data_IF_797927076910
#
_entry.id   IF_797927076910
#
_cell.length_a   1.000
_cell.length_b   1.000
_cell.length_c   1.000
_cell.angle_alpha   90.00
_cell.angle_beta   90.00
_cell.angle_gamma   90.00
#
_symmetry.space_group_name_H-M   'P 1'
#
loop_
_entity.id
_entity.type
_entity.pdbx_description
1 polymer ?
#
# COMPACT_ATOMS: atom_id res chain seq x y z
N UNK A 1 7.58 -19.88 -18.90
CA UNK A 1 6.63 -18.89 -19.32
C UNK A 1 7.10 -17.69 -19.47
N UNK A 2 6.31 -16.68 -20.29
CA UNK A 2 6.97 -15.00 -20.21
C UNK A 2 6.69 -14.42 -19.46
N UNK A 3 8.04 -13.48 -19.40
CA UNK A 3 7.96 -12.18 -18.12
C UNK A 3 6.66 -11.76 -17.97
N UNK A 4 6.24 -11.04 -19.64
CA UNK A 4 4.72 -10.49 -19.29
C UNK A 4 4.14 -11.42 -18.81
N UNK A 5 3.72 -12.86 -18.83
CA UNK A 5 2.89 -13.31 -18.52
C UNK A 5 2.54 -13.16 -17.04
N UNK A 6 3.47 -13.51 -16.38
CA UNK A 6 3.83 -13.49 -14.86
C UNK A 6 3.21 -12.21 -14.68
N UNK A 7 3.58 -10.55 -14.99
CA UNK A 7 3.26 -9.65 -14.69
C UNK A 7 1.69 -9.42 -14.51
N UNK A 8 1.24 -9.65 -16.03
CA UNK A 8 -0.36 -9.68 -16.31
C UNK A 8 -1.15 -10.35 -15.27
N UNK A 9 -0.86 -11.75 -15.06
CA UNK A 9 -1.21 -12.63 -13.80
C UNK A 9 -1.26 -11.64 -12.33
N UNK A 10 -0.18 -11.14 -12.30
CA UNK A 10 -0.04 -10.79 -10.96
C UNK A 10 -0.58 -9.54 -10.92
N UNK A 11 -0.48 -9.28 -11.72
CA UNK A 11 -1.64 -7.23 -11.90
C UNK A 11 -3.00 -8.01 -12.08
N UNK A 12 -3.91 -8.61 -12.69
CA UNK A 12 -4.93 -9.38 -12.08
C UNK A 12 -5.21 -9.79 -10.95
N UNK A 13 -4.31 -10.94 -10.27
CA UNK A 13 -4.62 -11.04 -8.93
C UNK A 13 -4.69 -9.55 -8.00
N UNK A 14 -3.94 -8.80 -8.09
CA UNK A 14 -3.34 -7.61 -6.78
C UNK A 14 -5.43 -6.77 -7.50
N UNK A 15 -5.56 -6.37 -8.54
CA UNK A 15 -6.79 -5.74 -8.85
C UNK A 15 -8.23 -6.84 -8.46
N UNK A 16 -8.56 -7.72 -8.77
CA UNK A 16 -9.28 -8.83 -7.70
C UNK A 16 -9.13 -8.65 -6.16
N UNK A 17 -8.33 -8.69 -5.74
CA UNK A 17 -7.84 -8.48 -4.35
C UNK A 17 -8.81 -6.99 -3.79
N UNK A 18 -8.68 -6.02 -4.59
CA UNK A 18 -9.04 -4.79 -4.50
C UNK A 18 -10.69 -4.74 -4.83
N UNK A 19 -10.78 -5.39 -5.91
CA UNK A 19 -12.24 -5.30 -6.05
C UNK A 19 -13.41 -5.95 -4.63
N UNK A 20 -13.00 -7.39 -4.74
CA UNK A 20 -13.14 -8.00 -3.64
C UNK A 20 -13.41 -7.27 -2.30
N UNK A 21 -12.18 -6.67 -1.68
CA UNK A 21 -12.62 -5.08 -0.72
C UNK A 21 -13.72 -4.73 -0.94
N UNK A 22 -13.86 -4.16 -1.53
CA UNK A 22 -14.88 -3.25 -2.07
C UNK A 22 -15.96 -3.86 -2.61
N UNK A 23 -16.21 -4.54 -2.30
CA UNK A 23 -17.72 -5.57 -2.85
C UNK A 23 -18.28 -5.56 -1.63
N UNK A 24 -17.12 -6.16 -0.41
CA UNK A 24 -17.41 -6.32 0.66
C UNK A 24 -18.29 -4.92 1.55
N UNK A 25 -17.90 -4.01 1.56
CA UNK A 25 -17.89 -2.82 1.70
C UNK A 25 -19.35 -2.46 1.22
N UNK A 26 -19.46 -2.74 -0.04
CA UNK A 26 -20.72 -2.69 -0.60
C UNK A 26 -22.13 -3.73 -0.50
N UNK A 27 -21.64 -4.42 -0.30
CA UNK A 27 -22.44 -5.30 0.77
C UNK A 27 -23.24 -5.05 2.36
N UNK A 28 -22.92 -4.15 2.72
CA UNK A 28 -23.12 -3.23 4.14
C UNK A 28 -23.98 -2.41 3.43
N UNK A 29 -24.15 -1.90 2.64
CA UNK A 29 -24.65 -0.84 1.88
C UNK A 29 -24.48 0.86 1.88
N UNK A 30 -22.41 0.54 1.94
CA UNK A 30 -21.53 2.01 1.68
C UNK A 30 -20.72 1.54 0.36
N UNK A 31 -20.16 3.24 0.39
CA UNK A 31 -19.41 2.82 -0.98
C UNK A 31 -18.33 3.46 0.00
N UNK A 32 -17.22 2.77 -0.23
CA UNK A 32 -15.31 3.21 0.23
C UNK A 32 -14.84 3.65 -0.65
N UNK A 33 -14.21 4.66 -0.80
CA UNK A 33 -12.56 4.58 -1.96
C UNK A 33 -11.47 4.30 -1.06
N UNK A 34 -11.54 4.22 0.03
CA UNK A 34 -10.24 3.88 0.49
C UNK A 34 -9.39 2.73 0.63
N UNK A 35 -10.09 1.89 -0.23
CA UNK A 35 -9.17 0.21 -0.18
C UNK A 35 -7.83 0.86 -0.91
N UNK A 36 -7.87 1.98 -2.22
CA UNK A 36 -6.56 2.07 -2.71
C UNK A 36 -5.39 2.66 -1.70
N UNK A 37 -5.74 3.38 -0.69
CA UNK A 37 -5.01 4.09 -0.11
C UNK A 37 -4.78 2.58 0.95
N UNK A 38 -5.20 1.74 1.46
CA UNK A 38 -4.85 0.60 2.69
C UNK A 38 -3.96 0.08 1.99
N UNK A 39 -3.94 -0.31 0.52
CA UNK A 39 -3.02 -0.90 -0.41
C UNK A 39 -2.19 -0.53 -0.68
N UNK A 40 -1.99 1.30 -0.59
CA UNK A 40 -0.75 1.61 -0.85
C UNK A 40 -0.05 1.87 0.82
N UNK A 41 -0.56 1.85 1.97
CA UNK A 41 -0.35 1.72 3.40
C UNK A 41 0.59 0.28 3.14
N UNK A 42 0.45 -0.98 2.94
CA UNK A 42 0.49 -1.78 2.77
C UNK A 42 1.66 -2.09 2.63
N UNK A 43 1.83 -1.77 1.07
CA UNK A 43 2.80 -2.12 0.36
C UNK A 43 3.98 -1.27 0.78
N UNK A 44 3.87 0.12 1.24
CA UNK A 44 4.60 1.17 1.30
C UNK A 44 5.59 0.90 2.57
N UNK A 45 4.51 0.15 3.72
CA UNK A 45 5.14 -0.26 4.88
C UNK A 45 5.97 -1.04 4.84
N UNK A 46 5.51 -2.48 4.23
CA UNK A 46 6.19 -3.60 3.49
C UNK A 46 7.71 -2.99 3.14
N UNK A 47 7.95 -2.45 2.11
CA UNK A 47 8.73 -2.02 1.51
C UNK A 47 9.97 -0.92 2.42
N UNK A 48 9.39 -0.18 3.18
CA UNK A 48 10.24 0.59 4.50
C UNK A 48 10.38 -0.38 5.41
N UNK A 49 10.22 -1.28 5.62
CA UNK A 49 10.33 -2.48 6.76
C UNK A 49 11.78 -2.75 6.35
N UNK A 50 11.24 -3.78 4.74
CA UNK A 50 12.48 -4.32 4.05
C UNK A 50 13.96 -3.96 3.37
N UNK A 51 13.73 -2.72 3.57
CA UNK A 51 14.69 -1.95 2.72
C UNK A 51 15.61 -1.12 4.00
N UNK A 52 14.81 -0.21 5.09
CA UNK A 52 15.35 0.46 6.24
C UNK A 52 15.93 -0.37 7.05
N UNK A 53 15.07 -1.19 7.46
CA UNK A 53 15.33 -2.25 8.84
C UNK A 53 16.14 -3.73 8.67
N UNK A 54 16.25 -3.56 7.29
CA UNK A 54 16.44 -5.38 7.00
C UNK A 54 15.84 -6.50 7.23
N UNK A 55 14.20 -6.41 7.74
CA UNK A 55 13.93 -7.60 8.24
C UNK A 55 13.34 -8.41 7.05
N UNK A 56 13.04 -9.51 7.29
CA UNK A 56 13.20 -10.33 6.18
C UNK A 56 11.26 -10.65 5.93
N UNK A 57 11.23 -10.44 4.63
CA UNK A 57 9.83 -10.11 4.07
C UNK A 57 8.85 -10.77 4.83
N UNK A 58 8.84 -11.81 6.02
CA UNK A 58 7.73 -12.03 6.64
C UNK A 58 7.09 -11.55 7.88
N UNK A 59 8.27 -10.46 8.65
CA UNK A 59 8.27 -9.59 9.76
C UNK A 59 7.89 -7.99 8.92
N UNK A 60 8.27 -7.92 7.87
CA UNK A 60 8.07 -6.74 6.97
C UNK A 60 6.32 -6.36 6.72
N UNK A 61 5.79 -7.88 5.80
CA UNK A 61 4.33 -8.08 5.60
C UNK A 61 3.31 -8.18 7.09
N UNK A 62 4.00 -8.59 8.08
CA UNK A 62 3.51 -8.24 9.99
C UNK A 62 3.45 -6.91 10.17
N UNK A 63 4.33 -6.32 10.22
CA UNK A 63 4.53 -4.90 10.51
C UNK A 63 3.69 -4.30 9.52
N UNK A 64 3.43 -4.87 8.36
CA UNK A 64 2.67 -3.85 7.96
C UNK A 64 1.18 -3.66 7.82
N UNK A 65 0.71 -5.07 8.24
CA UNK A 65 -0.80 -5.92 8.69
C UNK A 65 -0.77 -4.64 10.05
N UNK A 66 -0.21 -4.68 10.92
CA UNK A 66 -0.32 -3.69 12.27
C UNK A 66 -0.59 -2.25 12.17
N UNK A 67 0.30 -1.62 11.14
CA UNK A 67 0.28 0.01 10.79
C UNK A 67 -1.02 0.12 9.54
N UNK A 68 -1.01 -1.07 8.84
CA UNK A 68 -2.49 -0.71 8.63
C UNK A 68 -3.78 -0.86 9.50
N UNK A 69 -3.69 -2.07 10.21
CA UNK A 69 -5.16 -2.08 11.40
C UNK A 69 -5.09 -0.64 12.22
N UNK A 70 -3.76 -0.15 12.95
CA UNK A 70 -3.81 1.16 12.97
C UNK A 70 -4.76 1.92 12.62
N UNK A 71 -3.80 2.48 11.14
CA UNK A 71 -4.23 3.21 10.59
C UNK A 71 -6.25 3.52 9.89
N UNK A 72 -7.03 1.99 10.03
CA UNK A 72 -8.19 1.63 10.14
C UNK A 72 -8.93 1.83 11.02
N UNK A 73 -8.47 1.67 12.30
CA UNK A 73 -8.87 2.05 13.56
C UNK A 73 -9.34 3.54 13.76
N UNK A 74 -8.10 4.52 13.41
CA UNK A 74 -8.16 5.64 13.86
C UNK A 74 -9.11 6.36 12.34
N UNK A 75 -9.07 5.81 11.27
CA UNK A 75 -10.38 6.21 9.80
C UNK A 75 -11.92 5.67 10.77
N UNK A 76 -11.55 4.46 11.30
CA UNK A 76 -13.44 3.90 11.71
C UNK A 76 -13.78 5.02 12.98
N UNK A 77 -13.17 5.63 13.84
CA UNK A 77 -13.48 6.44 15.05
C UNK A 77 -13.85 7.97 13.92
N UNK A 78 -13.66 8.22 12.81
CA UNK A 78 -13.83 9.62 11.99
C UNK A 78 -14.96 9.09 11.55
N UNK A 79 -14.60 8.22 11.42
CA UNK A 79 -16.31 7.30 10.40
C UNK A 79 -17.47 7.31 10.49
N UNK A 80 -17.34 6.83 11.69
CA UNK A 80 -18.13 5.72 12.29
C UNK A 80 -19.74 6.45 12.42
N UNK A 81 -19.63 7.67 12.76
CA UNK A 81 -21.01 8.57 12.58
C UNK A 81 -21.35 9.09 11.22
N UNK A 82 -20.65 8.86 10.09
CA UNK A 82 -20.91 8.93 8.66
C UNK A 82 -21.57 8.21 8.06
N UNK A 83 -22.40 8.10 6.94
CA UNK A 83 -23.18 7.09 6.09
C UNK A 83 -23.49 7.76 4.95
N UNK A 84 -23.44 6.63 3.75
CA UNK A 84 -24.10 7.09 1.93
C UNK A 84 -22.72 7.88 1.68
N UNK A 85 -23.29 8.61 1.13
CA UNK A 85 -22.36 10.33 0.54
C UNK A 85 -21.51 10.53 1.72
N UNK A 86 -21.16 10.83 2.51
CA UNK A 86 -20.63 11.84 3.75
C UNK A 86 -19.56 10.46 3.74
N UNK A 87 -19.69 9.36 3.78
CA UNK A 87 -18.78 7.93 4.19
C UNK A 87 -17.84 8.04 2.89
N UNK A 88 -17.87 7.82 1.77
CA UNK A 88 -17.71 7.48 0.52
C UNK A 88 -17.12 9.12 -0.05
N UNK A 89 -17.11 10.18 0.75
CA UNK A 89 -16.34 11.65 0.81
C UNK A 89 -15.10 11.31 1.62
N UNK A 90 -15.70 10.98 3.02
CA UNK A 90 -14.65 11.05 3.33
C UNK A 90 -13.57 10.01 3.56
N UNK A 91 -13.87 8.39 2.86
CA UNK A 91 -13.03 7.60 2.18
C UNK A 91 -11.73 8.13 1.01
N UNK A 92 -12.46 8.99 0.37
CA UNK A 92 -11.95 9.58 -1.02
C UNK A 92 -10.96 10.66 -0.21
N UNK A 93 -11.01 11.42 0.64
CA UNK A 93 -10.02 12.49 1.44
C UNK A 93 -9.19 11.92 2.01
N UNK A 94 -9.24 10.56 2.50
CA UNK A 94 -8.48 9.75 2.96
C UNK A 94 -7.44 9.52 1.88
N UNK A 95 -7.45 8.67 1.22
CA UNK A 95 -7.08 8.35 -0.25
C UNK A 95 -6.07 9.48 -0.74
N UNK A 96 -6.87 10.38 -0.78
CA UNK A 96 -5.86 11.48 -1.71
C UNK A 96 -5.10 12.08 -0.68
N UNK A 97 -5.33 12.51 0.16
CA UNK A 97 -4.33 12.67 1.91
C UNK A 97 -3.47 12.20 2.26
N UNK A 98 -3.54 10.47 2.04
CA UNK A 98 -2.00 9.33 1.90
C UNK A 98 -1.70 9.96 0.13
N UNK A 99 -2.12 10.35 -0.49
CA UNK A 99 -1.45 10.14 -1.72
C UNK A 99 -0.44 10.99 -2.18
N UNK A 100 -1.22 12.57 -1.52
CA UNK A 100 -0.27 13.44 -1.71
C UNK A 100 0.81 13.64 -0.56
N UNK A 101 0.64 12.99 0.34
CA UNK A 101 1.54 12.68 1.70
C UNK A 101 2.71 11.53 0.90
N UNK A 102 2.74 10.63 0.31
CA UNK A 102 3.40 9.85 -0.86
C UNK A 102 4.42 10.61 -1.18
N UNK A 103 3.56 11.35 -2.11
CA UNK A 103 4.72 12.42 -3.54
C UNK A 103 5.46 13.42 -2.00
N UNK A 104 4.98 13.89 -1.16
CA UNK A 104 6.12 14.79 -0.46
C UNK A 104 7.22 14.12 0.04
N UNK A 105 6.98 12.54 0.26
CA UNK A 105 8.67 12.09 0.90
C UNK A 105 9.50 11.48 -0.13
N UNK A 106 10.47 11.83 0.26
CA UNK A 106 11.48 11.39 -0.49
C UNK A 106 12.69 11.20 0.73
N UNK A 107 13.18 9.94 0.78
CA UNK A 107 13.80 9.25 1.27
C UNK A 107 14.89 8.21 0.58
N UNK A 108 15.91 8.51 -0.28
CA UNK A 108 16.80 7.47 -1.24
C UNK A 108 17.57 7.04 0.26
N UNK A 109 18.13 6.24 -0.11
CA UNK A 109 19.02 5.30 0.40
C UNK A 109 19.92 4.99 -0.91
N UNK A 110 21.65 5.22 -0.64
CA UNK A 110 22.34 4.72 -1.77
C UNK A 110 22.80 3.27 -0.97
N UNK A 111 22.51 2.34 -1.72
CA UNK A 111 22.52 0.67 -1.90
C UNK A 111 23.57 0.52 -2.61
N UNK A 112 24.54 -0.29 -2.69
CA UNK A 112 25.43 -0.51 -3.94
C UNK A 112 25.56 0.26 -4.89
N UNK A 113 25.78 1.52 -4.79
CA UNK A 113 26.11 2.49 -5.71
C UNK A 113 24.35 3.03 -6.84
N UNK A 114 23.48 2.64 -6.24
CA UNK A 114 21.69 2.62 -6.74
C UNK A 114 21.76 3.64 -5.55
N UNK A 115 20.65 4.71 -6.13
CA UNK A 115 19.52 5.09 -5.27
C UNK A 115 18.20 4.33 -5.35
N UNK A 116 18.00 3.75 -4.10
CA UNK A 116 17.01 3.24 -3.60
C UNK A 116 16.00 3.54 -2.75
N UNK A 117 15.12 3.43 -2.44
CA UNK A 117 14.13 3.61 -1.75
C UNK A 117 12.84 4.45 -1.84
N UNK A 118 12.21 5.50 -1.44
CA UNK A 118 11.60 6.42 -1.57
C UNK A 118 11.46 7.53 -2.25
N UNK A 119 11.00 7.79 -3.59
CA UNK A 119 11.49 8.72 -4.26
C UNK A 119 10.07 9.36 -4.23
N UNK A 120 9.11 9.87 -3.51
CA UNK A 120 8.13 10.60 -3.72
C UNK A 120 6.82 10.09 -5.05
N UNK A 121 6.41 11.07 -6.14
CA UNK A 121 5.86 10.78 -7.21
C UNK A 121 5.91 9.04 -8.17
N UNK A 122 7.47 8.81 -8.44
CA UNK A 122 8.01 7.75 -9.14
C UNK A 122 7.76 6.48 -7.83
N UNK A 123 7.63 6.78 -6.89
CA UNK A 123 7.42 5.20 -5.65
C UNK A 123 8.36 5.08 -4.94
N UNK A 124 8.70 3.90 -5.35
CA UNK A 124 9.56 3.17 -4.11
C UNK A 124 10.71 2.45 -5.45
N UNK A 125 11.89 3.20 -5.57
CA UNK A 125 12.81 2.42 -6.53
C UNK A 125 13.62 1.79 -6.48
N UNK A 126 14.20 0.74 -7.90
CA UNK A 126 15.01 -0.59 -7.16
C UNK A 126 14.43 -1.38 -6.25
N UNK A 127 13.41 -1.66 -5.46
CA UNK A 127 13.24 -2.97 -5.12
C UNK A 127 13.38 -4.07 -5.16
N UNK A 128 12.74 -4.11 -6.71
CA UNK A 128 13.00 -5.41 -7.35
C UNK A 128 14.25 -5.83 -7.26
N UNK A 129 15.16 -5.30 -7.53
CA UNK A 129 16.60 -6.03 -7.63
C UNK A 129 17.35 -6.16 -6.10
N UNK A 130 16.78 -5.43 -4.68
CA UNK A 130 16.83 -6.16 -3.23
C UNK A 130 16.35 -7.37 -3.34
N UNK A 131 15.08 -7.69 -4.17
CA UNK A 131 14.64 -9.48 -3.91
C UNK A 131 15.41 -10.25 -4.67
N UNK A 132 15.75 -9.75 -6.18
CA UNK A 132 16.56 -10.75 -6.87
C UNK A 132 18.10 -10.91 -5.68
N UNK A 133 18.90 -9.83 -5.41
CA UNK A 133 20.53 -10.19 -4.60
C UNK A 133 20.03 -11.06 -3.23
N UNK A 134 18.78 -10.76 -2.71
CA UNK A 134 18.92 -11.63 -1.08
C UNK A 134 18.26 -12.44 -1.58
N UNK A 135 18.18 -13.54 -2.27
CA UNK A 135 17.59 -14.74 -2.61
C UNK A 135 18.47 -16.05 -2.64
N UNK A 136 19.84 -15.82 -2.35
CA UNK A 136 20.66 -16.41 -2.40
C UNK A 136 21.12 -17.15 -0.39
#
# INVERSE_FOLDING_TARGET
MSLYLITVLTNVCLFSFIALSAYLILIVGEVSFGQQAFFGVGAYSLAIFYVYFDFSVVFSILFGMIICFFIALLLSLITIKLSGLYFAMATLAFAEIFRLSMNLIRFPIEKEDRATGLNGPEGFENIRWIFENNID
#
